data_IF_065753903948
#
_entry.id   IF_065753903948
#
_cell.length_a   1.000
_cell.length_b   1.000
_cell.length_c   1.000
_cell.angle_alpha   90.00
_cell.angle_beta   90.00
_cell.angle_gamma   90.00
#
_symmetry.space_group_name_H-M   'P 1'
#
loop_
_entity.id
_entity.type
_entity.pdbx_description
1 polymer ?
#
# COMPACT_ATOMS: atom_id res chain seq x y z
N UNK A 1 -21.50 9.31 -1.02
CA UNK A 1 -21.42 8.14 -0.67
C UNK A 1 -20.25 7.17 -0.52
N UNK A 2 -19.37 7.38 0.44
CA UNK A 2 -18.12 6.71 0.20
C UNK A 2 -18.21 5.36 0.13
N UNK A 3 -17.40 4.60 -0.30
CA UNK A 3 -17.59 2.93 -0.72
C UNK A 3 -16.66 2.97 0.97
N UNK A 4 -17.20 2.55 2.11
CA UNK A 4 -16.48 2.90 3.11
C UNK A 4 -16.00 1.41 3.23
N UNK A 5 -14.77 0.57 2.81
CA UNK A 5 -14.37 -0.67 3.36
C UNK A 5 -14.31 -0.64 4.69
N UNK A 6 -15.07 -1.79 4.90
CA UNK A 6 -14.86 -1.88 6.97
C UNK A 6 -13.97 -1.85 6.59
N UNK A 7 -12.43 -1.68 7.36
CA UNK A 7 -11.14 -1.66 8.19
C UNK A 7 -11.90 -1.84 9.24
N UNK A 8 -11.23 -2.81 9.88
CA UNK A 8 -11.28 -3.07 11.30
C UNK A 8 -10.54 -2.01 11.80
N UNK A 9 -10.56 -0.80 12.30
CA UNK A 9 -9.86 0.29 13.44
C UNK A 9 -8.42 -0.27 14.29
N UNK A 10 -7.42 -0.41 13.87
CA UNK A 10 -6.35 -0.78 14.67
C UNK A 10 -6.44 0.43 16.09
N UNK A 11 -7.52 0.47 17.00
CA UNK A 11 -7.71 1.42 17.53
C UNK A 11 -6.79 1.84 18.78
N UNK A 12 -5.46 1.44 18.54
CA UNK A 12 -3.84 1.37 19.42
C UNK A 12 -3.13 2.09 18.78
N UNK A 13 -2.51 1.91 17.47
CA UNK A 13 -1.83 2.59 16.50
C UNK A 13 -2.22 3.13 15.53
N UNK A 14 -1.66 4.41 16.14
CA UNK A 14 -1.16 5.85 15.50
C UNK A 14 -1.22 5.84 14.01
N UNK A 15 -1.40 6.54 12.87
CA UNK A 15 -1.03 6.34 11.87
C UNK A 15 0.77 6.71 11.37
N UNK A 16 1.38 7.30 12.32
CA UNK A 16 2.73 7.57 11.59
C UNK A 16 3.46 6.42 11.86
N UNK A 17 2.71 5.36 13.00
CA UNK A 17 3.63 4.16 13.99
C UNK A 17 3.40 3.37 12.78
N UNK A 18 2.38 3.27 12.69
CA UNK A 18 1.74 2.07 11.22
C UNK A 18 2.44 2.14 10.35
N UNK A 19 2.86 3.32 10.03
CA UNK A 19 3.39 3.43 8.90
C UNK A 19 5.20 3.21 8.68
N UNK A 20 5.46 3.84 9.83
CA UNK A 20 7.32 3.37 10.32
C UNK A 20 7.25 1.84 10.28
N UNK A 21 6.22 1.14 10.51
CA UNK A 21 5.89 -0.53 10.93
C UNK A 21 5.89 -1.28 9.26
N UNK A 22 5.18 -0.64 8.80
CA UNK A 22 4.88 -1.13 7.39
C UNK A 22 6.27 -0.79 6.64
N UNK A 23 7.09 0.09 6.88
CA UNK A 23 8.54 0.37 6.62
C UNK A 23 9.43 -0.73 6.91
N UNK A 24 9.26 -0.42 7.77
CA UNK A 24 10.72 -1.71 8.98
C UNK A 24 10.03 -3.07 8.19
N UNK A 25 9.10 -3.62 7.61
CA UNK A 25 8.47 -4.89 6.95
C UNK A 25 9.42 -4.56 5.72
N UNK A 26 8.65 -3.70 4.72
CA UNK A 26 9.36 -4.01 3.61
C UNK A 26 11.18 -3.60 3.72
N UNK A 27 11.61 -2.72 4.26
CA UNK A 27 12.97 -3.08 4.74
C UNK A 27 13.47 -4.16 5.07
N UNK A 28 13.07 -5.53 5.71
CA UNK A 28 13.29 -6.36 6.27
C UNK A 28 13.18 -7.35 5.26
N UNK A 29 11.97 -7.47 4.16
CA UNK A 29 11.59 -7.81 3.25
C UNK A 29 13.06 -7.71 2.25
N UNK A 30 13.09 -6.68 1.66
CA UNK A 30 14.43 -6.05 0.68
C UNK A 30 15.82 -6.99 1.06
N UNK A 31 16.15 -6.79 2.51
CA UNK A 31 17.38 -7.35 3.34
C UNK A 31 17.42 -8.45 2.71
N UNK A 32 16.44 -9.71 2.82
CA UNK A 32 16.30 -11.17 2.67
C UNK A 32 16.31 -11.30 1.34
N UNK A 33 15.51 -10.87 0.76
CA UNK A 33 15.16 -10.99 -0.33
C UNK A 33 15.98 -10.75 -1.60
N UNK A 34 16.65 -9.46 -1.61
CA UNK A 34 17.27 -9.03 -2.57
C UNK A 34 16.47 -8.33 -3.68
N UNK A 35 17.07 -7.05 -4.25
CA UNK A 35 15.78 -6.28 -5.57
C UNK A 35 16.33 -7.51 -6.65
N UNK A 36 15.67 -7.60 -7.67
CA UNK A 36 15.64 -7.95 -8.71
C UNK A 36 14.57 -8.82 -9.40
N UNK A 37 13.32 -9.46 -8.53
CA UNK A 37 12.29 -10.19 -8.74
C UNK A 37 11.00 -9.26 -8.90
N UNK A 38 10.02 -10.01 -9.40
CA UNK A 38 8.75 -9.54 -9.70
C UNK A 38 8.03 -8.49 -8.94
N UNK A 39 7.24 -7.38 -8.73
CA UNK A 39 6.36 -7.05 -7.83
C UNK A 39 5.47 -7.96 -6.82
N UNK A 40 5.01 -8.87 -7.71
CA UNK A 40 4.49 -10.27 -6.72
C UNK A 40 5.06 -11.06 -6.07
N UNK A 41 6.47 -11.16 -5.96
CA UNK A 41 7.33 -11.45 -5.15
C UNK A 41 6.96 -10.91 -3.74
N UNK A 42 7.72 -9.66 -4.34
CA UNK A 42 7.79 -8.80 -2.54
C UNK A 42 6.07 -8.05 -2.05
N UNK A 43 5.00 -8.22 -2.73
CA UNK A 43 3.76 -8.64 -2.16
C UNK A 43 3.39 -9.48 -1.19
N UNK A 44 3.96 -10.70 -1.51
CA UNK A 44 3.81 -11.92 -1.11
C UNK A 44 4.91 -11.69 0.06
N UNK A 45 5.96 -11.87 0.24
CA UNK A 45 7.11 -11.44 1.37
C UNK A 45 6.56 -10.69 1.96
N UNK A 46 6.00 -9.42 1.53
CA UNK A 46 5.45 -8.29 2.84
C UNK A 46 3.91 -8.55 3.35
N UNK A 47 3.70 -9.24 2.84
CA UNK A 47 2.53 -10.41 3.71
C UNK A 47 2.84 -10.87 4.56
N UNK A 48 3.26 -12.03 4.37
CA UNK A 48 4.21 -13.14 5.33
C UNK A 48 5.15 -12.35 6.68
N UNK A 49 5.68 -11.23 6.30
CA UNK A 49 6.37 -10.03 6.98
C UNK A 49 5.37 -9.47 8.04
N UNK A 50 4.27 -8.63 7.59
CA UNK A 50 3.41 -8.25 8.26
C UNK A 50 2.32 -9.21 9.21
N UNK A 51 2.27 -10.32 8.78
CA UNK A 51 1.93 -11.73 9.58
C UNK A 51 2.75 -11.96 10.59
N UNK A 52 3.84 -12.04 10.21
CA UNK A 52 4.69 -12.79 11.60
C UNK A 52 4.63 -11.30 12.61
N UNK A 53 4.34 -10.20 12.41
CA UNK A 53 4.17 -9.21 12.94
C UNK A 53 2.91 -8.36 13.98
N UNK A 54 2.14 -9.93 13.82
CA UNK A 54 0.12 -10.00 14.28
C UNK A 54 -0.03 -8.56 13.39
N UNK A 55 0.32 -8.01 12.29
CA UNK A 55 -0.11 -6.51 11.67
C UNK A 55 -1.26 -7.09 11.01
N UNK A 56 -2.73 -6.62 11.52
CA UNK A 56 -3.88 -6.80 10.24
C UNK A 56 -3.92 -5.79 9.44
N UNK A 57 -3.94 -6.47 8.20
CA UNK A 57 -3.97 -5.92 6.78
C UNK A 57 -5.15 -7.06 5.91
N UNK A 58 -5.87 -6.11 4.82
CA UNK A 58 -6.26 -6.29 4.31
C UNK A 58 -5.22 -6.61 2.25
N UNK A 59 -5.23 -7.70 2.02
CA UNK A 59 -4.14 -7.46 0.83
C UNK A 59 -5.09 -7.55 -0.68
N UNK A 60 -4.42 -7.06 -1.28
CA UNK A 60 -5.44 -6.94 -2.76
C UNK A 60 -6.90 -6.50 -2.55
N UNK A 61 -7.32 -5.28 -2.29
CA UNK A 61 -8.30 -4.65 -1.91
C UNK A 61 -8.99 -3.75 -3.18
N UNK A 62 -10.15 -4.12 -3.32
CA UNK A 62 -10.15 -2.97 -4.81
C UNK A 62 -11.23 -1.96 -4.33
N UNK A 63 -10.93 -0.67 -4.76
CA UNK A 63 -11.28 0.51 -4.89
C UNK A 63 -11.98 0.94 -5.96
N UNK A 64 -13.60 1.17 -5.62
CA UNK A 64 -14.24 1.03 -6.66
C UNK A 64 -13.88 3.02 -7.25
N UNK A 65 -14.10 2.91 -8.17
CA UNK A 65 -13.86 4.43 -8.59
C UNK A 65 -15.54 4.65 -9.56
N UNK A 66 -16.23 6.14 -8.77
CA UNK A 66 -16.97 6.88 -9.58
C UNK A 66 -17.15 8.14 -10.16
N UNK A 67 -18.31 8.23 -11.50
CA UNK A 67 -18.54 9.14 -12.19
C UNK A 67 -19.76 9.54 -12.02
N UNK A 68 -19.70 10.56 -11.30
CA UNK A 68 -21.34 10.86 -11.05
C UNK A 68 -22.45 10.35 -10.71
N UNK A 69 -21.88 9.60 -9.34
CA UNK A 69 -22.61 8.54 -8.89
C UNK A 69 -22.50 7.12 -9.38
N UNK A 70 -22.10 6.85 -10.58
CA UNK A 70 -22.06 6.01 -10.69
C UNK A 70 -20.78 5.08 -10.87
N UNK A 71 -21.06 3.59 -10.55
CA UNK A 71 -19.74 2.98 -11.02
C UNK A 71 -19.04 3.28 -12.35
N UNK A 72 -18.23 3.29 -12.34
CA UNK A 72 -17.64 3.32 -13.85
C UNK A 72 -16.25 2.09 -13.97
N UNK A 73 -15.87 1.87 -12.84
CA UNK A 73 -14.53 0.59 -12.96
C UNK A 73 -14.11 0.53 -11.50
N UNK A 74 -13.27 -0.20 -11.08
CA UNK A 74 -12.68 -0.40 -9.81
C UNK A 74 -11.07 -0.59 -10.48
N UNK A 75 -10.43 -0.75 -9.44
CA UNK A 75 -8.55 -0.91 -9.50
C UNK A 75 -8.59 -1.50 -8.13
N UNK A 76 -7.31 -2.41 -8.19
CA UNK A 76 -7.13 -3.10 -6.85
C UNK A 76 -5.32 -2.72 -6.53
N UNK A 77 -5.59 -2.29 -5.20
CA UNK A 77 -4.30 -1.90 -4.48
C UNK A 77 -3.96 -2.89 -3.76
N UNK A 78 -2.54 -3.04 -2.93
CA UNK A 78 -2.14 -4.53 -2.42
C UNK A 78 -1.78 -4.53 -1.33
N UNK A 79 -1.82 -3.45 -0.59
CA UNK A 79 -2.56 -3.37 1.19
C UNK A 79 -3.51 -2.42 1.04
N UNK A 80 -3.96 -2.11 2.64
CA UNK A 80 -5.01 -1.79 3.36
C UNK A 80 -4.94 -2.03 4.66
N UNK A 81 -3.92 -1.05 5.65
CA UNK A 81 -3.63 -1.64 7.00
C UNK A 81 -4.14 -0.47 7.86
N UNK A 82 -5.46 -0.55 8.30
CA UNK A 82 -5.97 0.49 9.01
C UNK A 82 -6.61 1.40 7.87
N UNK A 83 -6.17 3.29 8.44
CA UNK A 83 -6.10 4.19 7.67
C UNK A 83 -5.21 4.30 6.47
N UNK A 84 -4.30 2.92 6.34
CA UNK A 84 -3.11 3.56 5.29
C UNK A 84 -3.69 2.83 3.91
N UNK A 85 -3.17 2.96 3.09
CA UNK A 85 -3.14 2.21 1.51
C UNK A 85 -1.46 1.86 1.58
N UNK A 86 -1.44 0.72 0.96
CA UNK A 86 -0.31 0.56 0.49
C UNK A 86 -0.01 -0.04 -0.99
N UNK A 87 0.82 0.32 -1.96
CA UNK A 87 0.97 -0.08 -3.47
C UNK A 87 2.77 -0.30 -3.17
N UNK A 88 2.86 -1.82 -3.71
CA UNK A 88 4.38 -2.22 -4.42
C UNK A 88 4.32 -1.69 -5.38
N UNK A 89 5.49 -1.77 -6.07
CA UNK A 89 6.43 -2.09 -6.99
C UNK A 89 7.89 -2.41 -6.90
N UNK A 90 8.13 -3.11 -8.43
CA UNK A 90 9.64 -3.22 -8.29
C UNK A 90 10.10 -3.15 -9.77
N UNK A 91 10.70 -1.79 -9.83
CA UNK A 91 10.72 -1.12 -11.12
C UNK A 91 12.10 -0.30 -10.90
N UNK A 92 13.05 -0.02 -11.86
CA UNK A 92 14.21 0.87 -11.93
C UNK A 92 13.87 2.25 -11.34
N UNK A 93 12.94 2.88 -11.51
CA UNK A 93 12.30 4.36 -11.03
C UNK A 93 10.82 4.26 -10.85
N UNK A 94 10.22 5.09 -10.36
CA UNK A 94 8.99 5.36 -10.01
C UNK A 94 8.62 6.16 -11.08
N UNK A 95 7.66 6.18 -11.66
CA UNK A 95 7.22 7.02 -12.95
C UNK A 95 5.94 7.97 -12.46
N UNK A 96 5.99 9.45 -13.08
CA UNK A 96 5.00 10.33 -12.63
C UNK A 96 3.44 9.92 -12.31
N UNK A 97 3.31 8.77 -13.93
CA UNK A 97 1.68 8.10 -13.47
C UNK A 97 1.89 7.47 -12.55
N UNK A 98 2.61 6.32 -11.77
CA UNK A 98 2.49 5.66 -10.77
C UNK A 98 2.25 6.52 -9.95
N UNK A 99 2.85 7.76 -9.71
CA UNK A 99 2.18 8.71 -8.27
C UNK A 99 0.70 9.43 -8.70
N UNK A 100 0.62 9.60 -9.85
CA UNK A 100 -1.03 10.37 -10.22
C UNK A 100 -1.61 9.27 -9.78
N UNK A 101 -1.74 7.87 -9.86
CA UNK A 101 -2.77 6.54 -10.18
C UNK A 101 -2.68 6.80 -8.50
N UNK A 102 -1.25 6.83 -7.83
CA UNK A 102 -1.62 6.40 -6.16
C UNK A 102 -2.73 7.66 -5.21
N UNK A 103 -2.63 8.67 -5.89
CA UNK A 103 -3.00 9.50 -5.52
C UNK A 103 -4.74 9.83 -5.36
N UNK A 104 -4.69 9.57 -6.56
CA UNK A 104 -6.52 8.74 -7.45
C UNK A 104 -7.02 7.84 -6.14
N UNK A 105 -6.21 6.66 -6.54
CA UNK A 105 -6.37 5.46 -5.52
C UNK A 105 -6.70 6.06 -3.78
N UNK A 106 -5.61 6.57 -3.19
CA UNK A 106 -5.63 7.02 -1.69
C UNK A 106 -6.80 8.34 -2.09
N UNK A 107 -7.23 8.91 -3.02
CA UNK A 107 -8.45 9.62 -2.92
C UNK A 107 -10.17 9.16 -2.54
N UNK A 108 -10.05 7.62 -3.19
CA UNK A 108 -11.03 6.80 -3.34
C UNK A 108 -11.26 5.79 -2.69
N UNK A 109 -9.81 5.48 -1.53
CA UNK A 109 -10.22 4.31 -0.82
C UNK A 109 -10.24 4.30 0.50
N UNK A 110 -11.03 6.07 1.03
CA UNK A 110 -11.11 5.89 2.55
C UNK A 110 -9.96 6.18 3.38
N UNK A 111 -8.69 5.49 2.87
CA UNK A 111 -7.95 5.73 4.22
C UNK A 111 -7.85 7.03 3.99
N UNK A 112 -6.72 7.01 5.05
CA UNK A 112 -6.11 8.95 5.27
C UNK A 112 -4.32 9.14 4.89
N UNK A 113 -3.85 7.81 4.72
CA UNK A 113 -2.70 8.01 4.09
C UNK A 113 -2.45 7.12 2.74
N UNK A 114 -1.47 6.96 2.31
CA UNK A 114 -0.68 6.12 1.11
C UNK A 114 0.66 5.49 1.12
N UNK A 115 0.96 4.71 0.91
CA UNK A 115 2.20 4.51 0.86
C UNK A 115 3.14 3.79 -0.41
N UNK A 116 3.92 4.25 -0.85
CA UNK A 116 4.21 3.34 -2.24
C UNK A 116 5.85 2.82 -2.02
N UNK A 117 5.80 2.01 -2.08
CA UNK A 117 7.44 1.04 -1.63
C UNK A 117 7.81 0.29 -3.25
N UNK A 118 8.94 0.75 -3.65
CA UNK A 118 9.73 0.57 -4.79
C UNK A 118 10.82 -0.39 -4.20
N UNK A 119 10.83 -1.60 -5.29
CA UNK A 119 11.91 -2.61 -4.29
C UNK A 119 13.02 -3.08 -5.36
N UNK A 120 12.93 -2.11 -6.80
CA UNK A 120 13.55 -2.12 -7.95
C UNK A 120 14.76 -1.53 -7.70
N UNK A 121 15.52 -1.26 -6.60
CA UNK A 121 16.26 -0.58 -6.01
C UNK A 121 17.21 -1.92 -5.56
N UNK A 122 18.74 -1.45 -4.86
CA UNK A 122 19.19 -2.33 -3.66
C UNK A 122 19.00 -0.99 -2.39
N UNK A 123 18.08 0.06 -2.82
CA UNK A 123 17.93 0.51 -1.07
C UNK A 123 16.29 0.83 -1.72
N UNK A 124 15.67 0.46 -0.70
CA UNK A 124 14.03 0.83 -0.56
C UNK A 124 13.74 2.18 -1.11
N UNK A 125 12.96 2.18 -2.25
CA UNK A 125 12.40 4.11 -2.45
C UNK A 125 10.91 3.97 -1.86
N UNK A 126 10.98 4.70 -1.30
CA UNK A 126 9.81 5.21 -0.57
C UNK A 126 9.20 6.40 -0.92
N UNK A 127 7.86 6.46 -1.26
CA UNK A 127 7.07 7.87 -1.52
C UNK A 127 5.73 7.56 -0.45
N UNK A 128 5.46 8.61 0.39
CA UNK A 128 4.46 9.00 1.07
C UNK A 128 3.50 10.06 0.32
N UNK A 129 2.29 9.85 0.87
CA UNK A 129 0.96 10.04 -0.05
C UNK A 129 0.34 10.77 1.29
N UNK A 130 -0.04 12.05 1.22
CA UNK A 130 -0.75 12.37 2.26
C UNK A 130 -2.31 13.53 1.35
N UNK A 131 -3.58 13.14 1.84
CA UNK A 131 -4.77 13.84 1.57
C UNK A 131 -4.37 15.25 1.95
#
# INVERSE_FOLDING_TARGET
>A
MEATLQIEPLNHIKLPELTELVIAAAQNVLAEIGPGFETQIYQRALGLEMEAQDLPFHREVWIDLFYRNQRVGHKRVDFVIGDLMVLVKSETELKELDEIQAYTFLKNSGCEAGLMLNFGKTNLEIKHLEK
#
